data_IF_146554019899
#
_entry.id   IF_146554019899
#
_cell.length_a   1.000
_cell.length_b   1.000
_cell.length_c   1.000
_cell.angle_alpha   90.00
_cell.angle_beta   90.00
_cell.angle_gamma   90.00
#
_symmetry.space_group_name_H-M   'P 1'
#
loop_
_entity.id
_entity.type
_entity.pdbx_description
1 polymer ?
#
# COMPACT_ATOMS: atom_id res chain seq x y z
N UNK A 1 9.19 -12.35 23.53
CA UNK A 1 9.69 -12.62 25.13
C UNK A 1 10.77 -11.40 24.79
N UNK A 2 11.41 -11.22 26.24
CA UNK A 2 12.77 -10.40 26.01
C UNK A 2 13.82 -10.94 25.27
N UNK A 3 14.80 -10.48 24.52
CA UNK A 3 16.03 -11.02 24.39
C UNK A 3 16.94 -11.62 25.54
N UNK A 4 17.28 -12.96 25.17
CA UNK A 4 18.01 -13.45 26.40
C UNK A 4 19.92 -13.62 26.21
N UNK A 5 20.14 -12.42 26.63
CA UNK A 5 21.89 -12.48 26.47
C UNK A 5 22.63 -13.50 27.54
N UNK A 6 23.64 -13.93 26.15
CA UNK A 6 24.67 -15.43 27.14
C UNK A 6 25.74 -14.27 28.04
N UNK A 7 25.93 -14.30 28.79
CA UNK A 7 26.59 -13.75 30.05
C UNK A 7 27.74 -15.03 29.91
N UNK A 8 29.04 -13.68 29.84
CA UNK A 8 30.80 -13.96 29.56
C UNK A 8 31.60 -14.18 30.39
N UNK A 9 30.66 -13.98 31.81
CA UNK A 9 32.17 -13.60 33.15
C UNK A 9 32.36 -12.34 33.00
N UNK A 10 32.84 -11.91 34.15
CA UNK A 10 33.97 -10.61 34.27
C UNK A 10 34.85 -10.67 34.17
N UNK A 11 36.15 -11.78 33.65
CA UNK A 11 37.42 -12.16 33.32
C UNK A 11 36.95 -13.72 33.05
N UNK A 12 38.14 -13.65 31.62
CA UNK A 12 38.96 -14.71 31.18
C UNK A 12 38.89 -16.23 32.49
N UNK A 13 37.81 -17.52 32.10
CA UNK A 13 37.97 -18.16 33.05
C UNK A 13 37.86 -17.92 34.68
N UNK A 14 36.60 -17.01 34.83
CA UNK A 14 36.52 -16.96 36.37
C UNK A 14 35.53 -17.17 36.74
N UNK A 15 34.54 -17.95 35.99
CA UNK A 15 33.48 -19.22 36.31
C UNK A 15 32.46 -18.04 36.45
N UNK A 16 32.34 -17.07 36.45
CA UNK A 16 31.05 -15.91 36.67
C UNK A 16 29.96 -15.90 35.90
N UNK A 17 30.78 -16.39 34.55
CA UNK A 17 29.37 -16.20 33.26
C UNK A 17 28.63 -17.14 33.55
N UNK A 18 28.13 -17.57 32.38
CA UNK A 18 26.67 -18.34 32.31
C UNK A 18 27.59 -19.94 31.86
N UNK A 19 26.51 -20.72 32.47
CA UNK A 19 27.38 -22.27 32.14
C UNK A 19 27.14 -22.56 30.81
N UNK A 20 27.66 -23.25 29.63
CA UNK A 20 27.17 -23.94 28.26
C UNK A 20 26.07 -24.43 28.40
N UNK A 21 25.18 -25.01 29.55
CA UNK A 21 23.60 -25.71 29.42
C UNK A 21 23.23 -23.78 29.48
N UNK A 22 23.00 -23.24 30.28
CA UNK A 22 22.43 -22.02 29.96
C UNK A 22 22.41 -21.01 28.81
N UNK A 23 23.93 -20.97 28.61
CA UNK A 23 23.78 -20.11 27.14
C UNK A 23 23.06 -20.82 26.14
N UNK A 24 22.86 -22.45 26.08
CA UNK A 24 22.74 -23.39 25.06
C UNK A 24 21.21 -23.17 25.10
N UNK A 25 20.12 -22.74 26.50
CA UNK A 25 18.99 -22.79 26.69
C UNK A 25 18.91 -21.33 26.09
N UNK A 26 18.94 -20.25 26.83
CA UNK A 26 19.07 -18.80 26.01
C UNK A 26 19.14 -18.98 24.15
N UNK A 27 19.88 -19.32 23.85
CA UNK A 27 20.19 -19.45 22.25
C UNK A 27 18.65 -19.79 21.69
N UNK A 28 18.38 -20.70 22.28
CA UNK A 28 17.61 -21.82 22.10
C UNK A 28 16.23 -21.13 21.79
N UNK A 29 15.83 -20.13 23.10
CA UNK A 29 15.02 -19.33 23.53
C UNK A 29 14.46 -18.27 22.55
N UNK A 30 16.16 -17.84 22.33
CA UNK A 30 15.74 -16.30 21.79
C UNK A 30 15.42 -17.16 20.01
N UNK A 31 16.09 -18.36 19.66
CA UNK A 31 15.81 -18.27 18.31
C UNK A 31 14.49 -19.20 17.92
N UNK A 32 13.57 -19.70 19.11
CA UNK A 32 12.46 -19.88 19.19
C UNK A 32 11.39 -18.63 18.99
N UNK A 33 12.20 -17.75 19.97
CA UNK A 33 11.28 -16.36 19.55
C UNK A 33 10.90 -15.51 18.25
N UNK A 34 12.51 -15.77 17.75
CA UNK A 34 12.64 -14.99 15.92
C UNK A 34 12.05 -16.11 15.05
N UNK A 35 12.07 -17.28 14.93
CA UNK A 35 11.00 -18.38 14.40
C UNK A 35 9.63 -18.58 14.67
N UNK A 36 9.42 -17.21 15.74
CA UNK A 36 7.57 -17.22 15.99
C UNK A 36 7.17 -15.94 15.63
N UNK A 37 8.33 -15.09 15.42
CA UNK A 37 7.57 -13.78 14.96
C UNK A 37 7.50 -13.64 13.51
N UNK A 38 8.68 -13.85 12.92
CA UNK A 38 9.26 -13.61 11.62
C UNK A 38 8.79 -14.82 10.85
N UNK A 39 8.27 -16.09 11.24
CA UNK A 39 7.94 -17.38 10.85
C UNK A 39 6.68 -17.89 11.64
N UNK A 40 7.06 -19.26 11.72
CA UNK A 40 5.69 -20.27 12.47
C UNK A 40 6.20 -20.77 14.16
N UNK A 41 7.24 -20.16 14.35
CA UNK A 41 8.15 -21.24 15.40
C UNK A 41 8.82 -22.21 15.34
N UNK A 42 9.02 -22.27 14.01
CA UNK A 42 9.81 -23.86 13.20
C UNK A 42 10.64 -23.61 12.40
N UNK A 43 10.23 -22.79 11.78
CA UNK A 43 11.08 -21.88 10.47
C UNK A 43 10.33 -20.67 10.29
N UNK A 44 11.68 -20.20 9.58
CA UNK A 44 11.73 -18.68 9.63
C UNK A 44 10.64 -18.53 8.31
N UNK A 45 10.05 -17.37 7.74
CA UNK A 45 9.38 -16.99 6.84
C UNK A 45 9.87 -16.65 5.59
N UNK A 46 10.00 -17.63 4.67
CA UNK A 46 10.77 -17.44 3.57
C UNK A 46 9.76 -16.38 2.21
N UNK A 47 8.68 -15.88 2.80
CA UNK A 47 8.00 -14.57 1.94
C UNK A 47 8.46 -13.91 2.46
N UNK A 48 9.22 -13.49 3.58
CA UNK A 48 9.91 -11.72 3.81
C UNK A 48 11.18 -12.34 2.51
N UNK A 49 10.84 -12.31 1.87
CA UNK A 49 11.83 -12.20 0.68
C UNK A 49 12.34 -10.22 0.51
N UNK A 50 13.39 -9.65 0.80
CA UNK A 50 14.15 -8.53 0.39
C UNK A 50 15.00 -9.38 -0.81
N UNK A 51 14.83 -9.39 -2.62
CA UNK A 51 13.89 -9.11 -3.16
C UNK A 51 13.66 -10.34 -4.36
N UNK A 52 12.27 -9.84 -5.09
CA UNK A 52 12.41 -9.41 -6.17
C UNK A 52 10.97 -8.38 -6.57
N UNK A 53 10.06 -8.62 -5.89
CA UNK A 53 8.58 -7.44 -5.99
C UNK A 53 7.27 -7.90 -5.38
N UNK A 54 7.24 -8.51 -4.36
CA UNK A 54 6.07 -8.93 -3.52
C UNK A 54 6.21 -9.30 -1.99
N UNK A 55 5.90 -8.83 -0.59
CA UNK A 55 5.71 -9.65 0.35
C UNK A 55 4.41 -9.42 0.69
N UNK A 56 3.85 -10.98 0.89
CA UNK A 56 2.00 -11.00 1.63
C UNK A 56 2.61 -11.42 2.87
N UNK A 57 1.79 -10.44 4.02
CA UNK A 57 1.75 -10.87 5.63
C UNK A 57 0.38 -11.50 5.94
N UNK A 58 0.42 -12.43 6.47
CA UNK A 58 -1.00 -12.82 6.85
C UNK A 58 -0.99 -13.53 7.91
N UNK A 59 -1.37 -13.51 9.01
CA UNK A 59 -1.70 -14.05 10.74
C UNK A 59 0.08 -14.16 11.34
N UNK A 60 0.43 -13.36 12.53
CA UNK A 60 -0.40 -12.51 13.49
C UNK A 60 -0.96 -11.51 12.55
N UNK A 61 -2.16 -10.86 13.09
CA UNK A 61 -3.05 -10.09 12.20
C UNK A 61 -2.01 -9.01 11.99
N UNK A 62 -2.10 -8.60 10.61
CA UNK A 62 -1.75 -7.21 10.69
C UNK A 62 -3.12 -5.99 10.57
N UNK A 63 -3.55 -5.84 11.64
CA UNK A 63 -4.61 -5.13 11.48
C UNK A 63 -4.23 -4.03 11.04
N UNK A 64 -4.65 -3.32 9.93
CA UNK A 64 -4.03 -1.99 9.64
C UNK A 64 -3.03 -1.64 9.35
N UNK A 65 -2.69 -2.47 8.10
CA UNK A 65 -0.86 -2.67 7.28
C UNK A 65 -0.82 -1.23 6.55
N UNK A 66 -0.14 -0.12 7.48
CA UNK A 66 0.32 0.71 6.59
C UNK A 66 1.41 0.79 5.74
N UNK A 67 1.08 0.94 4.10
CA UNK A 67 2.25 1.10 3.32
C UNK A 67 2.88 2.68 3.54
N UNK A 68 3.44 2.61 3.85
CA UNK A 68 4.01 4.40 3.83
C UNK A 68 5.07 4.12 2.30
N UNK A 69 4.77 4.72 1.37
CA UNK A 69 5.45 4.77 0.20
C UNK A 69 4.63 4.30 -1.21
N UNK A 70 5.21 4.24 -2.02
CA UNK A 70 4.60 3.52 -3.46
C UNK A 70 4.29 2.09 -3.11
N UNK A 71 2.96 2.42 -3.79
CA UNK A 71 2.26 0.47 -4.03
C UNK A 71 2.29 0.52 -5.46
N UNK A 72 3.95 -0.38 -5.62
CA UNK A 72 3.84 -0.68 -7.27
C UNK A 72 2.40 -1.56 -7.62
N UNK A 73 2.96 -2.02 -8.93
CA UNK A 73 2.20 -2.53 -9.87
C UNK A 73 0.31 -2.84 -9.94
N UNK A 74 -0.17 -3.73 -9.89
CA UNK A 74 -1.49 -3.70 -10.38
C UNK A 74 -2.49 -3.64 -9.25
N UNK A 75 -3.67 -2.87 -9.12
CA UNK A 75 -4.29 -2.85 -7.47
C UNK A 75 -6.01 -3.33 -8.06
N UNK A 76 -6.13 -4.52 -8.20
CA UNK A 76 -7.10 -5.09 -8.65
C UNK A 76 -8.65 -5.23 -7.60
N UNK A 77 -8.23 -4.93 -6.68
CA UNK A 77 -9.73 -5.04 -5.66
C UNK A 77 -9.12 -4.37 -4.27
N UNK A 78 -8.62 -2.83 -4.30
CA UNK A 78 -8.14 -1.87 -3.20
C UNK A 78 -9.33 -1.13 -3.00
N UNK A 79 -10.40 -1.29 -2.07
CA UNK A 79 -11.06 0.06 -1.48
C UNK A 79 -9.95 1.61 -1.42
N UNK A 80 -10.32 2.09 -2.13
CA UNK A 80 -9.62 3.34 -1.78
C UNK A 80 -10.23 4.53 -1.19
N UNK A 81 -10.32 4.58 -0.41
CA UNK A 81 -11.80 5.79 0.50
C UNK A 81 -11.33 7.02 0.04
N UNK A 82 -9.47 7.66 -0.01
CA UNK A 82 -9.12 8.91 0.15
C UNK A 82 -7.74 8.73 -0.96
N UNK A 83 -8.00 9.47 -1.91
CA UNK A 83 -6.77 10.03 -2.72
C UNK A 83 -6.58 11.55 -2.49
N UNK A 84 -5.57 11.71 -1.80
CA UNK A 84 -4.98 13.28 -1.90
C UNK A 84 -4.46 13.75 -2.64
N UNK A 85 -3.86 13.05 -3.56
CA UNK A 85 -2.92 13.89 -4.86
C UNK A 85 -2.99 12.37 -5.58
N UNK A 86 -3.12 12.29 -6.87
CA UNK A 86 -2.92 11.09 -7.79
C UNK A 86 -2.79 12.14 -8.96
N UNK A 87 -1.73 11.38 -9.86
CA UNK A 87 -2.06 11.20 -11.29
C UNK A 87 -2.12 9.94 -12.00
N UNK A 88 -3.17 9.78 -12.89
CA UNK A 88 -3.65 8.66 -13.09
C UNK A 88 -3.10 8.36 -14.43
N UNK A 89 -1.81 8.14 -14.87
CA UNK A 89 -1.60 7.94 -16.08
C UNK A 89 -2.32 6.39 -17.41
N UNK A 90 -3.06 6.13 -16.96
CA UNK A 90 -4.03 5.38 -17.61
C UNK A 90 -4.78 5.82 -18.96
N UNK A 91 -5.05 5.15 -19.44
CA UNK A 91 -6.23 6.00 -20.21
C UNK A 91 -7.22 5.92 -20.15
N UNK A 92 -7.67 5.43 -19.33
CA UNK A 92 -9.24 5.33 -19.29
C UNK A 92 -9.41 5.09 -16.78
N UNK A 93 -10.70 6.30 -17.16
CA UNK A 93 -10.95 6.31 -15.41
C UNK A 93 -12.33 5.93 -15.49
N UNK A 94 -12.72 4.39 -14.87
CA UNK A 94 -14.55 4.12 -14.67
C UNK A 94 -14.90 4.49 -13.54
N UNK A 95 -15.39 5.57 -13.14
CA UNK A 95 -16.23 5.75 -11.93
C UNK A 95 -17.36 5.96 -11.71
N UNK A 96 -18.49 5.02 -10.84
CA UNK A 96 -19.63 5.47 -10.74
C UNK A 96 -20.21 6.50 -10.38
N UNK A 97 -19.78 7.48 -9.89
CA UNK A 97 -19.96 8.93 -9.71
C UNK A 97 -19.03 9.61 -9.63
N UNK A 98 -18.67 11.20 -10.19
CA UNK A 98 -17.57 12.06 -10.06
C UNK A 98 -17.55 13.53 -9.89
N UNK A 99 -16.82 14.10 -8.91
CA UNK A 99 -17.28 15.60 -8.31
C UNK A 99 -15.61 16.07 -8.87
N UNK A 100 -15.80 17.50 -9.28
CA UNK A 100 -14.68 17.97 -9.73
C UNK A 100 -14.68 19.37 -8.79
N UNK A 101 -14.08 19.42 -8.19
CA UNK A 101 -13.77 20.58 -7.10
C UNK A 101 -12.91 21.97 -7.71
N UNK A 102 -11.93 21.68 -8.29
CA UNK A 102 -11.13 22.52 -8.66
C UNK A 102 -11.22 22.56 -10.42
N UNK A 103 -11.91 23.23 -10.71
CA UNK A 103 -12.73 23.12 -12.35
C UNK A 103 -11.92 23.46 -13.29
N UNK A 104 -11.21 22.35 -13.83
CA UNK A 104 -10.75 22.88 -15.21
C UNK A 104 -10.49 21.13 -16.17
N UNK A 105 -11.26 21.19 -16.72
CA UNK A 105 -11.32 19.58 -18.08
C UNK A 105 -10.42 20.08 -19.14
N UNK A 106 -9.92 19.65 -19.34
CA UNK A 106 -8.83 19.68 -20.93
C UNK A 106 -8.31 18.68 -21.34
N UNK A 107 -8.31 18.87 -22.91
CA UNK A 107 -8.13 17.72 -23.41
C UNK A 107 -6.71 18.04 -24.32
N UNK A 108 -5.78 17.51 -24.24
CA UNK A 108 -4.79 17.89 -25.54
C UNK A 108 -4.81 17.42 -26.61
N UNK A 109 -5.34 16.73 -26.72
CA UNK A 109 -6.24 15.83 -28.28
C UNK A 109 -7.04 17.00 -29.21
N UNK A 110 -7.69 17.64 -28.32
CA UNK A 110 -8.41 19.06 -29.15
C UNK A 110 -9.76 18.97 -28.59
N UNK A 111 -10.14 17.99 -28.23
CA UNK A 111 -11.80 17.84 -27.94
C UNK A 111 -12.46 17.15 -26.59
N UNK A 112 -13.20 17.60 -25.73
CA UNK A 112 -13.79 16.46 -24.98
C UNK A 112 -15.06 15.85 -25.71
N UNK A 113 -15.25 14.84 -25.87
CA UNK A 113 -16.49 14.03 -26.33
C UNK A 113 -17.20 12.83 -24.80
N UNK A 114 -18.53 13.61 -24.88
CA UNK A 114 -19.75 12.90 -23.92
C UNK A 114 -19.88 11.60 -24.87
N UNK A 115 -19.57 11.30 -25.81
CA UNK A 115 -20.45 10.16 -26.69
C UNK A 115 -21.88 10.24 -26.93
N UNK A 116 -22.74 9.29 -26.68
CA UNK A 116 -24.00 9.50 -26.24
C UNK A 116 -25.42 10.01 -25.04
N UNK A 117 -24.19 10.43 -24.36
CA UNK A 117 -24.48 11.26 -22.79
C UNK A 117 -25.03 12.29 -22.81
N UNK A 118 -26.28 12.95 -21.98
CA UNK A 118 -26.64 13.84 -21.77
C UNK A 118 -25.80 14.91 -20.94
N UNK A 119 -25.53 16.43 -21.51
CA UNK A 119 -24.75 17.69 -20.91
C UNK A 119 -26.07 18.50 -20.40
N UNK A 120 -25.98 17.95 -18.96
CA UNK A 120 -26.87 19.18 -18.45
C UNK A 120 -25.85 19.74 -17.55
N UNK A 121 -26.45 21.30 -17.61
CA UNK A 121 -25.16 22.53 -16.49
C UNK A 121 -26.85 23.26 -16.26
N UNK A 122 -26.57 24.07 -15.16
CA UNK A 122 -27.40 25.15 -14.46
C UNK A 122 -26.56 26.28 -14.57
N UNK A 123 -24.94 26.63 -15.12
CA UNK A 123 -24.67 27.55 -14.95
C UNK A 123 -24.70 27.75 -16.89
N UNK A 124 -24.19 28.65 -17.03
CA UNK A 124 -23.58 29.52 -18.32
C UNK A 124 -22.35 28.58 -19.19
N UNK A 125 -22.77 28.23 -20.33
CA UNK A 125 -21.41 27.55 -21.51
C UNK A 125 -21.48 28.72 -22.24
N UNK A 126 -19.65 29.42 -22.12
CA UNK A 126 -19.25 29.97 -22.55
C UNK A 126 -18.14 29.29 -23.85
N UNK A 127 -18.19 29.49 -24.99
CA UNK A 127 -17.86 29.07 -26.38
C UNK A 127 -17.49 29.93 -27.16
N UNK A 128 -16.07 29.75 -27.62
CA UNK A 128 -15.89 30.19 -28.88
C UNK A 128 -16.46 30.34 -30.32
N UNK A 129 -16.58 29.02 -30.53
CA UNK A 129 -17.30 28.71 -31.67
C UNK A 129 -19.05 27.63 -31.05
N UNK A 130 -20.04 27.85 -31.14
CA UNK A 130 -20.92 26.43 -30.79
C UNK A 130 -22.12 26.44 -32.33
N UNK A 131 -21.74 25.22 -32.79
CA UNK A 131 -22.54 24.55 -33.50
C UNK A 131 -23.10 23.65 -32.92
N UNK A 132 -24.79 23.47 -32.84
CA UNK A 132 -25.63 22.96 -32.06
C UNK A 132 -26.74 22.37 -34.03
N UNK A 133 -26.97 20.97 -33.63
CA UNK A 133 -27.87 20.47 -34.56
C UNK A 133 -29.17 19.70 -33.99
N UNK A 134 -30.20 19.69 -34.55
CA UNK A 134 -31.68 19.93 -33.97
C UNK A 134 -31.88 20.67 -32.41
N UNK A 135 -31.64 21.12 -32.39
CA UNK A 135 -31.89 21.92 -30.90
C UNK A 135 -33.35 22.35 -31.11
N UNK A 136 -33.49 22.74 -29.97
CA UNK A 136 -35.21 23.29 -29.63
C UNK A 136 -35.04 23.97 -28.88
N UNK A 137 -35.36 25.55 -29.16
CA UNK A 137 -35.22 26.68 -28.42
C UNK A 137 -36.79 26.80 -27.76
N UNK A 138 -36.72 26.53 -26.28
CA UNK A 138 -38.10 26.82 -25.64
C UNK A 138 -38.09 27.98 -24.68
#
# INVERSE_FOLDING_TARGET
MAYQSIGIGSAPDDGTGDTLRIGADKINDNFVEIYTKLGNASLLSSGISATATVVTLTNPVITGPTISGVVGGTQTSATITTLATTTVNGTNINAGGLALAEGSITDSTGAIDFGNEDLTTTGTITAGTLAMTGATFS
#
